data_IF_382202416631
#
_entry.id   IF_382202416631
#
_cell.length_a   1.000
_cell.length_b   1.000
_cell.length_c   1.000
_cell.angle_alpha   90.00
_cell.angle_beta   90.00
_cell.angle_gamma   90.00
#
_symmetry.space_group_name_H-M   'P 1'
#
loop_
_entity.id
_entity.type
_entity.pdbx_description
1 polymer ?
#
# COMPACT_ATOMS: atom_id res chain seq x y z
N UNK A 1 7.44 12.22 -23.86
CA UNK A 1 6.41 12.58 -22.79
C UNK A 1 7.13 12.51 -20.93
N UNK A 2 6.63 13.56 -20.23
CA UNK A 2 7.50 14.09 -19.05
C UNK A 2 5.83 13.54 -18.11
N UNK A 3 5.97 14.15 -16.55
CA UNK A 3 5.05 14.25 -15.72
C UNK A 3 4.48 15.76 -16.04
N UNK A 4 4.80 16.52 -16.31
CA UNK A 4 4.90 18.33 -17.35
C UNK A 4 3.69 17.97 -18.04
N UNK A 5 4.10 17.05 -19.07
CA UNK A 5 2.98 16.81 -20.26
C UNK A 5 1.86 16.48 -19.85
N UNK A 6 1.23 15.58 -18.80
CA UNK A 6 0.60 15.17 -18.46
C UNK A 6 -0.28 16.14 -17.22
N UNK A 7 0.62 16.69 -16.27
CA UNK A 7 0.37 17.48 -15.14
C UNK A 7 -1.21 18.17 -15.54
N UNK A 8 -1.40 18.77 -16.80
CA UNK A 8 -2.74 19.46 -16.25
C UNK A 8 -4.15 18.86 -16.68
N UNK A 9 -4.11 17.52 -17.18
CA UNK A 9 -5.16 16.42 -17.49
C UNK A 9 -5.11 15.86 -15.61
N UNK A 10 -3.97 15.73 -15.33
CA UNK A 10 -4.04 15.08 -13.71
C UNK A 10 -4.61 16.15 -12.92
N UNK A 11 -4.80 17.24 -13.01
CA UNK A 11 -4.91 18.38 -12.24
C UNK A 11 -6.73 18.63 -12.50
N UNK A 12 -6.92 18.55 -13.67
CA UNK A 12 -8.57 18.67 -13.94
C UNK A 12 -8.97 17.42 -13.25
N UNK A 13 -8.86 16.10 -13.22
CA UNK A 13 -9.31 14.61 -12.84
C UNK A 13 -9.15 14.72 -11.19
N UNK A 14 -8.24 15.71 -10.47
CA UNK A 14 -8.42 16.02 -8.85
C UNK A 14 -9.32 17.10 -8.59
N UNK A 15 -9.55 18.32 -9.30
CA UNK A 15 -10.77 18.47 -9.43
C UNK A 15 -12.31 18.47 -9.49
N UNK A 16 -12.35 17.34 -10.35
CA UNK A 16 -13.59 16.36 -10.52
C UNK A 16 -13.71 16.66 -11.79
N UNK A 17 -13.22 16.66 -12.68
CA UNK A 17 -13.49 16.01 -13.88
C UNK A 17 -13.52 14.86 -14.02
N UNK A 18 -14.42 14.19 -15.21
CA UNK A 18 -14.77 12.56 -15.55
C UNK A 18 -13.22 11.91 -15.90
N UNK A 19 -13.05 10.72 -15.56
CA UNK A 19 -12.29 9.39 -15.85
C UNK A 19 -11.55 9.87 -17.18
N UNK A 20 -12.72 9.65 -17.98
CA UNK A 20 -12.34 9.82 -19.83
C UNK A 20 -11.08 10.20 -20.37
N UNK A 21 -10.76 11.64 -19.60
CA UNK A 21 -10.04 12.11 -19.87
C UNK A 21 -8.55 11.33 -20.05
N UNK A 22 -8.19 10.40 -19.56
CA UNK A 22 -7.47 9.43 -19.00
C UNK A 22 -6.93 8.39 -19.32
N UNK A 23 -8.79 7.93 -18.46
CA UNK A 23 -8.95 6.39 -18.60
C UNK A 23 -10.54 6.23 -18.53
N UNK A 24 -11.01 5.00 -19.48
CA UNK A 24 -11.87 4.52 -19.44
C UNK A 24 -12.23 3.55 -18.42
N UNK A 25 -11.41 3.38 -17.24
CA UNK A 25 -11.71 2.97 -15.78
C UNK A 25 -11.96 4.06 -14.88
N UNK A 26 -12.55 4.06 -14.04
CA UNK A 26 -12.95 5.24 -13.07
C UNK A 26 -11.79 5.12 -12.08
N UNK A 27 -11.38 6.25 -11.41
CA UNK A 27 -10.24 6.57 -10.62
C UNK A 27 -11.19 6.83 -9.34
N UNK A 28 -10.06 6.20 -8.50
CA UNK A 28 -10.93 6.00 -7.35
C UNK A 28 -9.70 6.67 -6.35
N UNK A 29 -8.73 7.18 -6.83
CA UNK A 29 -7.59 7.98 -5.89
C UNK A 29 -6.74 8.83 -6.60
N UNK A 30 -5.52 8.90 -6.14
CA UNK A 30 -4.44 9.49 -6.41
C UNK A 30 -3.13 8.46 -5.60
N UNK A 31 -2.03 8.51 -6.12
CA UNK A 31 -0.73 8.49 -5.92
C UNK A 31 0.13 8.80 -5.23
N UNK A 32 0.72 9.56 -4.32
CA UNK A 32 2.07 10.28 -4.23
C UNK A 32 2.87 9.33 -4.21
N UNK A 33 3.72 10.15 -5.61
CA UNK A 33 4.93 9.66 -5.67
C UNK A 33 6.14 10.19 -4.85
N UNK A 34 7.29 9.77 -4.63
CA UNK A 34 8.57 10.04 -3.78
C UNK A 34 8.75 11.30 -4.95
N UNK A 35 8.61 10.92 -6.45
CA UNK A 35 9.12 12.23 -6.96
C UNK A 35 8.25 13.51 -6.92
N UNK A 36 9.04 14.53 -7.72
CA UNK A 36 8.52 16.16 -7.27
C UNK A 36 8.06 16.64 -8.12
N UNK A 37 7.62 17.55 -8.93
CA UNK A 37 7.44 18.89 -9.77
C UNK A 37 7.19 19.82 -8.46
N UNK A 38 7.79 20.69 -9.36
CA UNK A 38 7.91 22.50 -8.38
C UNK A 38 8.00 22.13 -6.69
N UNK A 39 8.34 21.23 -6.21
CA UNK A 39 8.75 20.67 -4.49
C UNK A 39 7.67 20.27 -4.19
N UNK A 40 6.15 19.89 -4.96
CA UNK A 40 5.21 19.31 -4.20
C UNK A 40 5.00 17.37 -4.82
N UNK A 41 5.07 16.81 -4.48
CA UNK A 41 5.06 15.50 -4.68
C UNK A 41 4.14 15.22 -6.37
N UNK A 42 4.41 14.21 -6.94
CA UNK A 42 3.41 14.27 -7.92
C UNK A 42 2.45 13.14 -8.02
N UNK A 43 1.28 13.57 -8.19
CA UNK A 43 0.06 12.80 -8.19
C UNK A 43 -0.14 11.72 -9.41
N UNK A 44 -0.37 10.79 -9.14
CA UNK A 44 -1.19 9.70 -10.43
C UNK A 44 -1.96 9.35 -10.07
N UNK A 45 -2.67 9.12 -11.37
CA UNK A 45 -4.34 8.35 -11.14
C UNK A 45 -4.44 6.77 -10.55
N UNK A 46 -5.37 6.67 -9.67
CA UNK A 46 -5.40 5.12 -9.00
C UNK A 46 -6.83 4.39 -9.73
N UNK A 47 -6.59 3.09 -9.79
CA UNK A 47 -7.73 2.96 -10.02
C UNK A 47 -7.81 1.67 -9.25
N UNK A 48 -8.96 0.94 -8.87
CA UNK A 48 -8.81 -0.87 -8.24
C UNK A 48 -8.10 -2.03 -8.99
N UNK A 49 -8.04 -1.57 -9.88
CA UNK A 49 -7.20 -2.70 -10.86
C UNK A 49 -5.70 -2.72 -10.72
N UNK A 50 -5.28 -1.31 -10.38
CA UNK A 50 -4.37 -1.04 -9.93
C UNK A 50 -3.99 -2.10 -8.38
N UNK A 51 -4.78 -1.83 -7.79
CA UNK A 51 -4.69 -2.55 -6.32
C UNK A 51 -4.96 -4.22 -6.17
N UNK A 52 -5.58 -4.81 -7.31
CA UNK A 52 -5.46 -6.16 -7.64
C UNK A 52 -4.50 -6.47 -8.04
N UNK A 53 -3.62 -5.83 -9.15
CA UNK A 53 -2.24 -6.24 -9.21
C UNK A 53 -1.28 -6.56 -8.77
N UNK A 54 -1.31 -5.62 -8.05
CA UNK A 54 -0.65 -5.39 -6.50
C UNK A 54 -0.65 -6.81 -5.57
N UNK A 55 -1.92 -7.43 -5.50
CA UNK A 55 -2.57 -8.15 -4.86
C UNK A 55 -1.84 -9.88 -6.23
N UNK A 56 -1.65 -9.19 -6.76
CA UNK A 56 -0.95 -10.80 -7.69
C UNK A 56 0.46 -10.59 -7.62
N UNK A 57 0.58 -9.36 -7.37
CA UNK A 57 2.26 -9.52 -7.16
C UNK A 57 2.71 -10.31 -5.74
N UNK A 58 1.80 -9.62 -4.87
CA UNK A 58 2.67 -10.32 -3.81
C UNK A 58 2.32 -12.14 -3.51
N UNK A 59 1.09 -12.25 -4.33
CA UNK A 59 0.88 -13.66 -4.27
C UNK A 59 1.74 -14.31 -5.19
N UNK A 60 2.27 -13.83 -6.27
CA UNK A 60 3.81 -14.27 -7.06
C UNK A 60 4.96 -14.33 -6.21
N UNK A 61 4.90 -13.04 -5.37
CA UNK A 61 6.37 -13.24 -5.09
C UNK A 61 6.34 -14.53 -3.34
N UNK A 62 5.16 -14.83 -2.73
CA UNK A 62 4.72 -15.66 -2.16
C UNK A 62 5.69 -17.09 -2.69
N UNK A 63 4.77 -17.61 -3.66
CA UNK A 63 5.44 -18.13 -4.45
C UNK A 63 6.80 -18.56 -4.76
N UNK A 64 7.16 -17.38 -5.10
CA UNK A 64 8.75 -17.82 -5.48
C UNK A 64 9.58 -18.29 -4.34
N UNK A 65 9.22 -16.98 -3.02
CA UNK A 65 9.99 -17.15 -1.55
C UNK A 65 9.75 -18.85 -1.20
N UNK A 66 8.55 -19.35 -0.96
CA UNK A 66 8.56 -20.75 -0.62
C UNK A 66 9.44 -22.10 -1.22
N UNK A 67 9.16 -21.89 -3.12
CA UNK A 67 10.31 -22.88 -3.89
C UNK A 67 11.56 -22.60 -3.71
N UNK A 68 12.08 -21.59 -3.04
CA UNK A 68 13.68 -21.54 -2.52
C UNK A 68 13.79 -21.34 -1.17
N UNK A 69 12.78 -21.13 -0.34
CA UNK A 69 13.36 -20.92 1.13
C UNK A 69 11.94 -22.39 1.91
N UNK A 70 12.92 -22.79 2.23
CA UNK A 70 12.04 -24.15 2.85
C UNK A 70 12.18 -23.77 4.78
N UNK A 71 10.65 -24.08 5.08
CA UNK A 71 10.58 -23.66 6.07
C UNK A 71 10.10 -22.48 6.74
N UNK A 72 9.06 -21.62 5.60
CA UNK A 72 8.92 -20.04 5.89
C UNK A 72 7.06 -20.53 6.33
N UNK A 73 6.63 -21.43 5.80
CA UNK A 73 5.15 -21.51 5.64
C UNK A 73 4.70 -21.93 7.15
N UNK A 74 5.93 -21.98 8.13
CA UNK A 74 5.66 -22.56 9.20
C UNK A 74 5.35 -21.31 10.43
N UNK A 75 6.28 -20.16 9.35
CA UNK A 75 6.40 -19.14 10.17
C UNK A 75 5.76 -17.66 10.46
N UNK A 76 5.48 -16.49 11.31
CA UNK A 76 5.23 -15.79 10.74
C UNK A 76 6.47 -14.79 10.33
N UNK A 77 6.31 -13.58 9.47
CA UNK A 77 7.32 -12.30 9.19
C UNK A 77 7.02 -11.08 10.24
N UNK A 78 8.11 -10.93 10.67
CA UNK A 78 8.56 -9.49 11.51
C UNK A 78 8.51 -8.19 10.15
N UNK A 79 7.78 -7.49 10.02
CA UNK A 79 7.78 -6.67 9.22
C UNK A 79 7.33 -5.12 9.65
N UNK A 80 7.90 -4.13 9.42
CA UNK A 80 7.38 -2.80 9.52
C UNK A 80 7.18 -2.05 8.66
N UNK A 81 5.93 -2.55 8.38
CA UNK A 81 4.67 -1.59 7.41
C UNK A 81 4.13 -0.23 8.48
N UNK A 82 4.64 0.48 6.94
CA UNK A 82 3.30 1.79 8.17
C UNK A 82 2.90 2.43 6.83
N UNK A 83 1.54 2.84 7.57
CA UNK A 83 0.67 3.80 6.55
C UNK A 83 0.84 5.54 7.05
N UNK A 84 0.56 6.08 5.89
CA UNK A 84 0.88 7.70 6.30
C UNK A 84 -0.58 8.41 6.20
N UNK A 85 -0.26 9.46 6.75
CA UNK A 85 -2.00 10.17 7.23
C UNK A 85 -2.27 10.53 4.84
N UNK A 86 -3.30 9.98 5.09
CA UNK A 86 -4.05 10.54 3.52
C UNK A 86 -4.37 12.15 3.44
N UNK A 87 -4.24 12.67 2.37
CA UNK A 87 -4.78 13.83 1.93
C UNK A 87 -6.17 13.27 0.84
N UNK A 88 -6.78 14.98 1.19
CA UNK A 88 -7.86 14.37 0.17
C UNK A 88 -8.01 15.44 -0.90
N UNK A 89 -8.12 15.22 -2.51
CA UNK A 89 -8.19 16.43 -3.41
C UNK A 89 -9.74 16.88 -3.32
N UNK A 90 -9.34 18.13 -4.26
CA UNK A 90 -10.98 19.08 -4.31
C UNK A 90 -11.92 18.05 -5.05
N UNK A 91 -12.06 17.16 -5.88
CA UNK A 91 -12.84 15.99 -5.88
C UNK A 91 -13.36 15.22 -4.93
N UNK A 92 -13.25 15.56 -3.90
CA UNK A 92 -13.19 14.24 -2.61
C UNK A 92 -12.00 13.14 -2.71
N UNK A 93 -11.56 12.96 -3.33
CA UNK A 93 -10.80 11.71 -3.71
C UNK A 93 -9.77 11.42 -3.09
N UNK A 94 -9.46 10.11 -2.46
CA UNK A 94 -8.10 9.84 -1.50
C UNK A 94 -7.03 10.45 -1.85
N UNK A 95 -5.70 10.77 -1.62
CA UNK A 95 -4.82 11.06 -2.31
C UNK A 95 -3.37 10.11 -0.87
N UNK A 96 -3.21 9.36 -1.62
CA UNK A 96 -1.97 8.86 -0.44
C UNK A 96 -0.81 8.19 -0.71
N UNK A 97 0.63 7.53 -0.48
CA UNK A 97 1.55 6.72 -0.83
C UNK A 97 0.29 5.49 -1.35
N UNK A 98 1.86 4.85 -2.37
CA UNK A 98 1.20 3.19 -2.83
C UNK A 98 1.06 2.90 -1.82
N UNK A 99 1.51 2.18 -0.55
CA UNK A 99 1.80 1.36 0.23
C UNK A 99 0.31 1.72 1.42
N UNK A 100 0.24 2.94 1.39
CA UNK A 100 -1.24 3.59 2.36
C UNK A 100 -2.21 2.89 1.77
N UNK A 101 -2.61 3.33 0.78
CA UNK A 101 -3.42 2.70 -0.31
C UNK A 101 -4.07 1.63 -0.51
N UNK A 102 -2.50 0.49 -0.39
CA UNK A 102 -2.81 -0.87 -0.69
C UNK A 102 -3.38 -1.27 1.13
N UNK A 103 -2.52 -1.31 2.18
CA UNK A 103 -3.02 -1.36 3.65
C UNK A 103 -4.24 -1.37 3.73
N UNK A 104 -4.46 0.15 3.22
CA UNK A 104 -6.34 0.30 3.52
C UNK A 104 -7.05 -0.22 2.54
N UNK A 105 -6.53 -1.02 1.42
CA UNK A 105 -7.78 -1.15 0.83
C UNK A 105 -8.07 -2.85 0.86
N UNK A 106 -9.58 -2.74 0.68
CA UNK A 106 -10.25 -4.71 0.80
C UNK A 106 -8.61 -5.59 0.61
N UNK A 107 -8.09 -5.40 -0.43
CA UNK A 107 -6.89 -6.58 -0.71
C UNK A 107 -6.50 -7.10 0.75
N UNK A 108 -5.63 -5.46 1.08
CA UNK A 108 -4.87 -6.09 2.47
C UNK A 108 -5.99 -6.26 3.21
N UNK A 109 -6.96 -5.58 3.87
CA UNK A 109 -7.87 -5.74 4.86
C UNK A 109 -8.04 -7.43 5.07
N UNK A 110 -8.87 -7.75 3.62
CA UNK A 110 -9.37 -9.27 3.13
C UNK A 110 -8.83 -9.98 2.86
N UNK A 111 -7.23 -10.08 3.08
CA UNK A 111 -6.10 -10.98 2.67
C UNK A 111 -6.39 -12.37 3.15
N UNK A 112 -5.73 -13.34 2.51
CA UNK A 112 -5.89 -15.14 2.75
C UNK A 112 -5.43 -15.28 3.69
N UNK A 113 -5.36 -15.85 4.76
CA UNK A 113 -4.86 -16.39 6.15
C UNK A 113 -3.71 -17.07 5.62
N UNK A 114 -2.72 -16.82 5.01
CA UNK A 114 -1.68 -17.96 4.71
C UNK A 114 -0.22 -17.24 5.34
N UNK A 115 0.68 -17.98 5.20
CA UNK A 115 2.49 -17.51 5.79
C UNK A 115 2.58 -16.26 5.59
N UNK A 116 3.01 -15.66 4.38
CA UNK A 116 3.40 -14.89 3.45
C UNK A 116 2.83 -13.57 4.38
N UNK A 117 1.37 -13.58 4.37
CA UNK A 117 0.40 -12.53 4.87
C UNK A 117 -0.17 -12.63 6.60
N UNK A 118 0.92 -13.57 7.06
CA UNK A 118 0.93 -13.59 8.56
C UNK A 118 2.09 -12.93 9.13
N UNK A 119 1.58 -11.93 9.61
CA UNK A 119 2.76 -10.78 10.46
C UNK A 119 2.69 -10.99 11.88
N UNK A 120 3.59 -10.92 12.52
CA UNK A 120 3.56 -10.39 14.39
C UNK A 120 2.84 -9.62 14.96
N UNK A 121 2.78 -8.32 13.50
CA UNK A 121 1.86 -7.23 14.33
C UNK A 121 0.63 -7.25 13.70
N UNK A 122 -0.50 -6.92 14.32
CA UNK A 122 -1.53 -7.23 13.49
C UNK A 122 -1.70 -5.85 12.76
N UNK A 123 -3.22 -5.84 11.99
CA UNK A 123 -3.63 -4.68 11.14
C UNK A 123 -3.32 -3.21 11.92
N UNK A 124 -3.69 -3.28 13.01
CA UNK A 124 -3.97 -1.97 13.36
C UNK A 124 -2.37 -1.16 13.89
N UNK A 125 -1.70 -1.83 13.99
CA UNK A 125 -0.52 -1.54 14.46
C UNK A 125 0.43 -0.89 12.84
N UNK A 126 0.04 -1.25 12.21
CA UNK A 126 0.14 -1.20 10.32
C UNK A 126 -0.77 0.51 10.27
N UNK A 127 -2.05 0.59 10.27
CA UNK A 127 -3.14 1.52 10.21
C UNK A 127 -3.05 2.63 11.15
N UNK A 128 -1.90 2.80 12.10
CA UNK A 128 -1.37 3.50 12.83
C UNK A 128 -0.93 4.82 12.23
N UNK A 129 -1.47 5.34 12.46
CA UNK A 129 -0.96 7.24 11.78
C UNK A 129 0.40 7.86 12.62
N UNK A 130 0.23 6.99 13.61
CA UNK A 130 1.52 7.56 14.53
C UNK A 130 2.85 7.00 14.40
N UNK A 131 3.78 7.21 13.38
CA UNK A 131 5.00 6.12 13.36
C UNK A 131 5.67 6.05 14.64
N UNK A 132 5.89 6.88 15.13
CA UNK A 132 6.03 6.15 16.63
C UNK A 132 5.69 5.09 17.10
N UNK A 133 4.56 5.20 17.64
CA UNK A 133 3.80 4.08 18.04
C UNK A 133 3.44 2.86 17.48
N UNK A 134 3.65 3.02 15.92
CA UNK A 134 3.78 1.80 15.14
C UNK A 134 4.90 1.17 15.39
N UNK A 135 6.19 2.17 14.67
CA UNK A 135 7.44 1.72 15.17
C UNK A 135 7.43 0.74 16.73
N UNK A 136 6.98 1.07 17.51
CA UNK A 136 7.07 0.91 19.01
C UNK A 136 6.39 -0.95 18.90
N UNK A 137 5.60 -0.77 18.96
CA UNK A 137 4.09 -1.87 18.65
C UNK A 137 4.68 -3.10 17.67
N UNK A 138 5.62 -2.53 16.71
CA UNK A 138 5.63 -3.51 15.48
C UNK A 138 6.75 -4.65 16.17
N UNK A 139 7.89 -3.51 17.13
CA UNK A 139 8.74 -3.86 17.68
C UNK A 139 8.74 -5.04 19.10
N UNK A 140 7.79 -4.10 19.84
CA UNK A 140 6.81 -5.08 20.44
C UNK A 140 6.53 -6.10 20.65
N UNK A 141 5.68 -6.70 19.54
CA UNK A 141 5.22 -7.82 19.01
C UNK A 141 5.90 -8.53 18.42
N UNK A 142 7.05 -7.97 17.73
CA UNK A 142 8.18 -8.97 16.99
C UNK A 142 8.65 -9.40 18.44
N UNK A 143 8.85 -8.57 19.13
CA UNK A 143 9.98 -9.79 20.47
C UNK A 143 9.02 -10.60 21.19
N UNK A 144 7.93 -10.58 21.24
CA UNK A 144 7.20 -11.04 22.13
C UNK A 144 6.33 -12.65 21.41
N UNK A 145 6.51 -12.24 19.76
CA UNK A 145 6.66 -13.77 18.90
C UNK A 145 8.06 -14.56 18.60
N UNK A 146 9.33 -13.67 19.11
CA UNK A 146 10.53 -14.17 18.66
C UNK A 146 10.54 -15.94 18.44
N UNK A 147 10.08 -16.41 19.37
CA UNK A 147 10.54 -17.99 19.68
C UNK A 147 9.21 -18.71 18.74
N UNK A 148 8.27 -17.95 17.80
CA UNK A 148 6.99 -18.54 17.18
C UNK A 148 8.16 -19.08 16.27
N UNK A 149 7.39 -20.59 15.75
CA UNK A 149 8.62 -21.20 14.49
C UNK A 149 10.06 -21.16 14.47
N UNK A 150 10.76 -21.75 15.95
CA UNK A 150 11.64 -22.91 16.02
C UNK A 150 11.34 -23.73 16.93
N UNK A 151 10.65 -24.99 16.49
CA UNK A 151 10.36 -26.08 17.20
C UNK A 151 10.91 -27.08 15.95
#
# INVERSE_FOLDING_TARGET
MTYEDVKPYLDRLANGEPSDILSALPISGFLQSSGTSGGKQKILPLNDKYLENMRFIYDLRSLIISKHFVGVEQGKGMMFLFTRQESTTSSCLPSATVTTSFFKSKYFRDRPSYWYNSYTSPDEVIWCPDRKQSLYCHLLCGLVQRDHDVS
#
